data_IF_313462688344
#
_entry.id   IF_313462688344
#
_cell.length_a   1.000
_cell.length_b   1.000
_cell.length_c   1.000
_cell.angle_alpha   90.00
_cell.angle_beta   90.00
_cell.angle_gamma   90.00
#
_symmetry.space_group_name_H-M   'P 1'
#
loop_
_entity.id
_entity.type
_entity.pdbx_description
1 polymer ?
#
# COMPACT_ATOMS: atom_id res chain seq x y z
N UNK A 1 -9.13 -9.35 -2.13
CA UNK A 1 -9.96 -8.41 -1.31
C UNK A 1 -9.90 -7.26 -2.06
N UNK A 2 -10.91 -6.60 -2.24
CA UNK A 2 -10.80 -5.15 -3.33
C UNK A 2 -10.72 -3.99 -1.97
N UNK A 3 -10.30 -2.86 -2.65
CA UNK A 3 -10.05 -1.45 -1.63
C UNK A 3 -11.56 -0.92 -1.49
N UNK A 4 -12.62 -1.57 -2.41
CA UNK A 4 -13.32 -0.57 -2.64
C UNK A 4 -14.56 -1.32 -1.37
N UNK A 5 -15.07 -0.50 -0.22
CA UNK A 5 -15.84 -1.26 0.58
C UNK A 5 -17.16 -0.22 1.03
N UNK A 6 -17.98 -0.65 1.25
CA UNK A 6 -19.29 0.31 1.67
C UNK A 6 -18.90 1.01 2.70
N UNK A 7 -18.28 2.21 2.86
CA UNK A 7 -18.68 2.82 3.93
C UNK A 7 -19.14 2.73 5.22
N UNK A 8 -20.16 2.21 5.24
CA UNK A 8 -21.18 2.24 5.91
C UNK A 8 -21.13 0.58 6.97
N UNK A 9 -20.28 0.12 6.06
CA UNK A 9 -19.55 -1.68 6.12
C UNK A 9 -18.51 -1.68 7.09
N UNK A 10 -17.72 -0.18 6.89
CA UNK A 10 -16.48 -0.93 6.92
C UNK A 10 -15.63 -0.64 8.76
N UNK A 11 -15.17 -1.78 8.52
CA UNK A 11 -14.82 -2.53 9.84
C UNK A 11 -13.28 -1.66 10.40
N UNK A 12 -12.92 -1.30 11.27
CA UNK A 12 -11.36 -0.87 11.13
C UNK A 12 -10.70 -1.81 11.79
N UNK A 13 -10.54 -2.95 12.60
CA UNK A 13 -10.24 -4.05 13.08
C UNK A 13 -9.89 -4.89 11.99
N UNK A 14 -11.10 -5.13 11.05
CA UNK A 14 -10.91 -5.96 10.07
C UNK A 14 -10.60 -5.53 8.81
N UNK A 15 -10.27 -4.22 8.28
CA UNK A 15 -9.82 -4.41 7.08
C UNK A 15 -8.96 -3.77 7.39
N UNK A 16 -8.73 -3.06 7.97
CA UNK A 16 -7.33 -2.08 8.42
C UNK A 16 -5.82 -2.76 8.37
N UNK A 17 -5.95 -3.76 8.86
CA UNK A 17 -4.98 -5.41 9.31
C UNK A 17 -4.82 -5.81 7.90
N UNK A 18 -5.80 -6.41 7.34
CA UNK A 18 -6.15 -6.93 5.91
C UNK A 18 -5.82 -6.29 4.85
N UNK A 19 -5.46 -5.11 4.53
CA UNK A 19 -5.22 -4.04 3.69
C UNK A 19 -3.88 -3.85 3.80
N UNK A 20 -3.51 -3.43 4.56
CA UNK A 20 -1.63 -2.79 5.35
C UNK A 20 -1.02 -4.54 4.88
N UNK A 21 -1.22 -5.19 5.38
CA UNK A 21 -0.75 -6.70 5.20
C UNK A 21 -0.75 -6.90 3.43
N UNK A 22 -1.90 -6.29 2.88
CA UNK A 22 -1.90 -7.31 1.41
C UNK A 22 -0.90 -5.63 0.41
N UNK A 23 -0.85 -4.29 0.82
CA UNK A 23 -0.43 -3.53 0.57
C UNK A 23 1.31 -3.68 0.74
N UNK A 24 1.98 -4.61 2.33
CA UNK A 24 3.14 -4.40 2.17
C UNK A 24 3.67 -6.15 1.65
N UNK A 25 2.66 -6.90 1.37
CA UNK A 25 3.27 -7.77 0.67
C UNK A 25 3.41 -7.18 -1.36
N UNK A 26 2.74 -6.44 -1.33
CA UNK A 26 2.66 -5.74 -2.90
C UNK A 26 4.49 -5.03 -2.87
N UNK A 27 4.92 -4.21 -1.67
CA UNK A 27 5.51 -3.56 -1.55
C UNK A 27 7.11 -4.25 -1.33
N UNK A 28 6.74 -5.42 -0.57
CA UNK A 28 7.73 -6.49 -0.53
C UNK A 28 8.14 -7.07 -1.86
N UNK A 29 6.94 -7.72 -2.51
CA UNK A 29 7.38 -7.80 -3.99
C UNK A 29 8.07 -6.84 -4.77
N UNK A 30 7.54 -5.47 -5.07
CA UNK A 30 8.40 -4.39 -5.85
C UNK A 30 9.83 -3.94 -5.44
N UNK A 31 10.11 -4.33 -3.65
CA UNK A 31 11.32 -4.16 -3.44
C UNK A 31 12.12 -5.28 -4.08
N UNK A 32 11.80 -6.07 -3.75
CA UNK A 32 12.65 -7.09 -4.83
C UNK A 32 12.76 -7.31 -6.22
N UNK A 33 12.36 -6.51 -7.02
CA UNK A 33 12.91 -6.17 -8.09
C UNK A 33 13.45 -5.15 -8.19
N UNK A 34 13.11 -4.34 -7.49
CA UNK A 34 13.86 -2.73 -7.24
C UNK A 34 15.76 -3.25 -7.04
N UNK A 35 15.48 -4.47 -6.55
CA UNK A 35 16.88 -4.81 -5.63
C UNK A 35 17.80 -5.45 -6.66
N UNK A 36 16.75 -6.22 -7.64
CA UNK A 36 17.29 -6.82 -8.83
C UNK A 36 19.01 -5.66 -9.40
N UNK A 37 19.84 -7.09 -9.63
CA UNK A 37 21.22 -6.56 -10.38
C UNK A 37 20.83 -5.53 -11.64
N UNK A 38 19.84 -6.05 -12.34
CA UNK A 38 19.80 -5.50 -13.41
C UNK A 38 18.78 -4.11 -13.58
N UNK A 39 18.30 -4.10 -12.28
CA UNK A 39 18.16 -2.74 -12.32
C UNK A 39 18.27 -1.62 -11.83
N UNK A 40 18.14 -0.46 -12.58
CA UNK A 40 19.31 1.04 -12.87
C UNK A 40 18.71 1.61 -11.65
N UNK A 41 19.62 2.35 -10.83
CA UNK A 41 19.67 3.23 -9.86
C UNK A 41 18.15 4.07 -9.56
N UNK A 42 18.03 4.78 -10.83
CA UNK A 42 16.82 5.90 -11.44
C UNK A 42 15.97 4.82 -10.86
N UNK A 43 15.48 3.93 -11.50
CA UNK A 43 14.34 3.23 -11.86
C UNK A 43 14.07 2.42 -10.23
N UNK A 44 15.19 1.83 -9.59
CA UNK A 44 14.94 1.72 -8.36
C UNK A 44 14.35 2.65 -7.01
N UNK A 45 14.84 3.97 -7.05
CA UNK A 45 14.72 5.14 -6.10
C UNK A 45 12.80 5.53 -6.81
N UNK A 46 12.68 5.63 -7.79
CA UNK A 46 11.24 4.94 -8.10
C UNK A 46 9.99 4.45 -7.58
N UNK A 47 10.79 3.39 -7.96
CA UNK A 47 10.02 2.22 -7.17
C UNK A 47 9.73 2.26 -5.80
N UNK A 48 11.11 2.72 -4.88
CA UNK A 48 10.80 3.12 -3.59
C UNK A 48 9.89 4.29 -3.25
N UNK A 49 10.03 5.61 -3.84
CA UNK A 49 9.17 6.56 -3.68
C UNK A 49 7.74 6.44 -3.92
N UNK A 50 7.24 5.06 -5.00
CA UNK A 50 5.69 4.74 -5.33
C UNK A 50 5.52 3.86 -4.46
N UNK A 51 6.35 2.94 -3.68
CA UNK A 51 5.95 2.26 -2.92
C UNK A 51 5.80 3.28 -1.78
N UNK A 52 6.23 4.49 -0.91
CA UNK A 52 5.96 5.10 -0.07
C UNK A 52 4.61 5.87 -0.08
N UNK A 53 4.59 6.88 -1.25
CA UNK A 53 2.94 7.09 -1.83
C UNK A 53 1.98 6.41 -2.22
N UNK A 54 1.98 4.67 -2.08
CA UNK A 54 0.88 3.95 -1.81
C UNK A 54 0.71 3.51 -0.55
N UNK A 55 1.87 3.82 0.04
CA UNK A 55 1.02 3.31 1.64
C UNK A 55 0.93 4.63 2.28
N UNK A 56 0.87 6.00 2.04
CA UNK A 56 0.89 6.94 2.41
C UNK A 56 -0.75 7.27 1.91
N UNK A 57 -1.10 6.96 0.61
CA UNK A 57 -2.37 7.04 -0.02
C UNK A 57 -3.33 5.81 0.86
N UNK A 58 -2.64 4.98 1.14
CA UNK A 58 -3.77 4.00 1.68
C UNK A 58 -4.30 4.31 3.20
N UNK A 59 -2.97 5.06 3.79
CA UNK A 59 -3.45 5.71 5.20
C UNK A 59 -4.29 7.14 5.34
N UNK A 60 -4.10 7.25 4.34
CA UNK A 60 -5.37 8.94 4.07
C UNK A 60 -6.76 8.17 3.73
N UNK A 61 -6.23 7.17 2.82
CA UNK A 61 -7.94 6.17 2.72
C UNK A 61 -8.34 5.84 3.98
N UNK A 62 -7.87 5.25 4.74
CA UNK A 62 -8.38 4.80 6.23
C UNK A 62 -8.31 5.43 7.16
N UNK A 63 -8.06 6.96 6.81
CA UNK A 63 -8.35 7.86 7.87
C UNK A 63 -10.04 8.66 7.54
N UNK A 64 -10.36 8.78 5.65
CA UNK A 64 -11.33 8.75 5.21
C UNK A 64 -12.46 7.91 5.84
N UNK A 65 -12.34 7.22 5.63
CA UNK A 65 -13.15 6.02 6.48
C UNK A 65 -13.54 5.53 7.87
N UNK A 66 -12.95 6.41 8.63
CA UNK A 66 -12.25 6.48 10.23
C UNK A 66 -13.36 8.03 10.31
N UNK A 67 -13.00 8.34 9.94
CA UNK A 67 -13.31 10.24 9.72
C UNK A 67 -14.79 10.60 9.72
N UNK A 68 -15.26 9.54 9.20
CA UNK A 68 -16.83 9.34 8.90
C UNK A 68 -17.91 9.15 9.91
#
# INVERSE_FOLDING_TARGET
KQIIVDPLSFSEERFRPSLEERLESIISGAALMADSSCTRDDRRERIVAECNSVRQALQDLLSEYMGN
#
